data_IF_215879001431
#
_entry.id   IF_215879001431
#
_cell.length_a   1.000
_cell.length_b   1.000
_cell.length_c   1.000
_cell.angle_alpha   90.00
_cell.angle_beta   90.00
_cell.angle_gamma   90.00
#
_symmetry.space_group_name_H-M   'P 1'
#
loop_
_entity.id
_entity.type
_entity.pdbx_description
1 polymer ?
#
# COMPACT_ATOMS: atom_id res chain seq x y z
N UNK A 1 -50.79 -6.73 44.65
CA UNK A 1 -50.30 -5.75 43.82
C UNK A 1 -48.63 -5.64 43.36
N UNK A 2 -48.61 -6.35 42.38
CA UNK A 2 -47.12 -6.42 41.79
C UNK A 2 -46.90 -5.69 40.21
N UNK A 3 -46.85 -4.93 40.10
CA UNK A 3 -47.04 -4.42 38.63
C UNK A 3 -45.79 -3.42 38.19
N UNK A 4 -45.63 -2.45 39.13
CA UNK A 4 -44.68 -1.15 39.16
C UNK A 4 -43.00 -1.51 39.01
N UNK A 5 -42.57 -2.95 38.53
CA UNK A 5 -40.96 -2.71 38.85
C UNK A 5 -40.39 -3.35 37.47
N UNK A 6 -41.62 -3.01 36.34
CA UNK A 6 -40.99 -3.40 35.18
C UNK A 6 -40.67 -2.03 34.40
N UNK A 7 -41.00 -0.64 35.08
CA UNK A 7 -40.98 0.91 34.46
C UNK A 7 -39.80 1.56 34.58
N UNK A 8 -38.80 0.83 35.46
CA UNK A 8 -37.38 1.76 35.67
C UNK A 8 -36.22 0.63 34.98
N UNK A 9 -35.42 0.58 34.40
CA UNK A 9 -34.96 -0.16 33.46
C UNK A 9 -33.47 -0.16 34.68
N UNK A 10 -33.45 -1.71 34.42
CA UNK A 10 -31.88 -2.21 34.87
C UNK A 10 -30.89 -1.71 33.83
N UNK A 11 -30.39 -0.77 34.03
CA UNK A 11 -29.14 -0.08 33.69
C UNK A 11 -28.33 -2.00 32.78
N UNK A 12 -28.30 -2.09 31.71
CA UNK A 12 -27.61 -2.63 30.99
C UNK A 12 -26.29 -2.24 31.70
N UNK A 13 -25.90 -2.89 32.67
CA UNK A 13 -24.44 -2.75 32.89
C UNK A 13 -23.35 -2.70 31.26
N UNK A 14 -22.74 -1.48 31.36
CA UNK A 14 -21.71 -1.86 29.70
C UNK A 14 -20.75 -3.19 29.97
N UNK A 15 -20.99 -4.10 29.05
CA UNK A 15 -19.68 -5.70 29.35
C UNK A 15 -18.85 -4.32 29.07
N UNK A 16 -17.94 -5.58 30.19
CA UNK A 16 -16.25 -5.12 29.90
C UNK A 16 -16.10 -5.10 28.81
N UNK A 17 -14.86 -3.58 28.58
CA UNK A 17 -14.34 -3.92 26.68
C UNK A 17 -13.40 -5.10 26.71
N UNK A 18 -14.14 -6.58 26.26
CA UNK A 18 -13.19 -7.66 25.89
C UNK A 18 -12.26 -6.95 25.32
N UNK A 19 -11.14 -7.12 25.54
CA UNK A 19 -9.77 -7.18 24.62
C UNK A 19 -9.92 -8.80 23.86
N UNK A 20 -9.08 -8.00 22.45
CA UNK A 20 -9.36 -8.65 21.01
C UNK A 20 -9.03 -9.99 21.93
N UNK A 21 -9.22 -11.20 21.87
CA UNK A 21 -8.66 -12.45 22.48
C UNK A 21 -7.70 -12.77 21.66
N UNK A 22 -6.35 -13.47 21.92
CA UNK A 22 -4.64 -13.65 21.32
C UNK A 22 -5.52 -14.54 20.51
N UNK A 23 -6.66 -15.12 20.43
CA UNK A 23 -7.75 -16.15 19.57
C UNK A 23 -7.85 -15.23 18.58
N UNK A 24 -8.41 -13.76 18.45
CA UNK A 24 -8.78 -13.68 17.07
C UNK A 24 -7.63 -13.67 16.38
N UNK A 25 -6.93 -12.44 16.82
CA UNK A 25 -5.51 -11.99 15.95
C UNK A 25 -4.81 -13.03 15.42
N UNK A 26 -4.41 -14.23 16.00
CA UNK A 26 -4.23 -15.50 15.16
C UNK A 26 -5.30 -16.15 14.53
N UNK A 27 -6.56 -16.06 14.60
CA UNK A 27 -7.23 -16.40 13.31
C UNK A 27 -7.14 -15.97 12.19
N UNK A 28 -6.92 -14.10 12.28
CA UNK A 28 -6.49 -12.98 11.37
C UNK A 28 -5.03 -13.52 10.79
N UNK A 29 -3.75 -13.84 11.42
CA UNK A 29 -2.88 -14.22 10.54
C UNK A 29 -3.11 -15.39 9.96
N UNK A 30 -3.51 -16.26 10.44
CA UNK A 30 -3.78 -17.65 9.70
C UNK A 30 -4.87 -17.13 8.40
N UNK A 31 -5.54 -16.49 8.27
CA UNK A 31 -6.94 -15.97 7.28
C UNK A 31 -5.85 -15.37 6.29
N UNK A 32 -4.81 -14.42 6.62
CA UNK A 32 -4.03 -13.98 5.76
C UNK A 32 -2.82 -15.06 4.83
N UNK A 33 -2.52 -15.58 5.80
CA UNK A 33 -1.87 -16.86 4.73
C UNK A 33 -2.70 -17.44 4.24
N UNK A 34 -4.05 -18.29 4.46
CA UNK A 34 -4.35 -19.07 3.62
C UNK A 34 -4.58 -17.99 2.46
N UNK A 35 -5.17 -16.64 2.08
CA UNK A 35 -4.97 -15.66 1.24
C UNK A 35 -3.94 -15.33 0.59
N UNK A 36 -2.83 -15.51 1.29
CA UNK A 36 -1.38 -15.50 0.13
C UNK A 36 -1.48 -16.63 -0.39
N UNK A 37 -1.53 -18.10 -0.07
CA UNK A 37 -1.92 -19.52 -1.02
C UNK A 37 -2.49 -19.33 -1.91
N UNK A 38 -3.86 -18.94 -1.98
CA UNK A 38 -4.99 -18.43 -2.82
C UNK A 38 -4.00 -17.41 -4.18
N UNK A 39 -3.96 -16.73 -3.90
CA UNK A 39 -3.29 -15.95 -4.42
C UNK A 39 -2.23 -16.52 -5.72
N UNK A 40 -0.89 -17.07 -5.18
CA UNK A 40 -0.30 -18.31 -5.54
C UNK A 40 -0.24 -19.08 -6.61
N UNK A 41 -1.67 -19.37 -5.97
CA UNK A 41 -2.49 -21.03 -6.79
C UNK A 41 -2.90 -20.24 -8.01
N UNK A 42 -3.83 -18.46 -7.73
CA UNK A 42 -4.61 -18.16 -9.05
C UNK A 42 -3.54 -17.24 -10.05
N UNK A 43 -2.22 -17.39 -9.48
CA UNK A 43 -0.79 -17.06 -10.31
C UNK A 43 -0.36 -17.94 -11.56
N UNK A 44 -0.11 -19.16 -10.29
CA UNK A 44 0.16 -20.31 -11.42
C UNK A 44 -0.94 -20.52 -12.67
N UNK A 45 -2.14 -20.83 -12.14
CA UNK A 45 -3.08 -21.01 -13.35
C UNK A 45 -3.06 -19.71 -14.56
N UNK A 46 -2.95 -18.52 -13.77
CA UNK A 46 -3.14 -17.44 -14.73
C UNK A 46 -1.43 -17.67 -15.51
N UNK A 47 -0.64 -17.75 -15.48
CA UNK A 47 0.62 -17.94 -15.81
C UNK A 47 0.43 -19.49 -16.70
N UNK A 48 -0.46 -20.86 -16.52
CA UNK A 48 -0.73 -21.35 -17.39
C UNK A 48 -1.66 -21.19 -18.36
N UNK A 49 -2.73 -20.50 -17.59
CA UNK A 49 -3.50 -20.04 -19.00
C UNK A 49 -2.85 -19.35 -20.30
N UNK A 50 -1.85 -17.75 -19.87
CA UNK A 50 -1.56 -17.52 -20.80
C UNK A 50 -0.74 -18.18 -21.60
N UNK A 51 0.25 -19.64 -21.67
CA UNK A 51 1.01 -19.98 -22.22
C UNK A 51 -0.19 -20.81 -23.07
N UNK A 52 -1.38 -21.29 -22.31
CA UNK A 52 -2.26 -21.94 -23.40
C UNK A 52 -2.95 -20.95 -24.53
N UNK A 53 -2.70 -19.46 -24.61
CA UNK A 53 -3.63 -18.89 -25.12
C UNK A 53 -2.37 -18.62 -26.45
N UNK A 54 -1.18 -18.33 -25.75
CA UNK A 54 -0.45 -18.25 -26.50
C UNK A 54 0.31 -19.68 -27.62
N UNK A 55 -0.29 -20.76 -27.14
CA UNK A 55 -0.02 -21.98 -27.98
C UNK A 55 -1.37 -22.17 -29.19
N UNK A 56 -2.45 -21.51 -28.47
CA UNK A 56 -3.80 -21.49 -29.68
C UNK A 56 -3.88 -20.46 -30.46
N UNK A 57 -2.94 -19.26 -30.39
CA UNK A 57 -2.56 -17.91 -31.12
C UNK A 57 -1.36 -18.57 -32.62
N UNK A 58 -0.41 -19.17 -31.75
CA UNK A 58 0.56 -20.30 -32.65
C UNK A 58 -0.21 -20.97 -33.75
N UNK A 59 -1.09 -22.06 -32.92
CA UNK A 59 -1.90 -23.05 -33.70
C UNK A 59 -2.61 -22.50 -34.98
N UNK A 60 -3.41 -21.10 -34.19
CA UNK A 60 -4.23 -20.58 -35.52
C UNK A 60 -3.50 -20.14 -36.24
N UNK A 61 -2.27 -19.21 -36.21
CA UNK A 61 -1.76 -18.79 -37.43
C UNK A 61 -1.04 -19.74 -38.24
N UNK A 62 -0.88 -21.05 -38.09
CA UNK A 62 -0.25 -22.02 -38.39
C UNK A 62 -1.45 -22.85 -39.51
N UNK A 63 -2.97 -23.20 -39.00
CA UNK A 63 -3.58 -23.19 -39.55
C UNK A 63 -4.29 -22.55 -40.55
N UNK A 64 -3.84 -21.30 -40.31
CA UNK A 64 -4.04 -20.11 -41.31
C UNK A 64 -3.41 -20.37 -42.41
N UNK A 65 -2.08 -20.43 -42.64
CA UNK A 65 -0.91 -20.75 -43.42
C UNK A 65 -1.10 -21.56 -44.10
N UNK A 66 -1.64 -22.94 -44.09
CA UNK A 66 -1.88 -23.94 -44.56
C UNK A 66 -3.27 -23.66 -45.76
N UNK A 67 -4.52 -22.50 -45.76
CA UNK A 67 -5.42 -22.04 -45.70
C UNK A 67 -6.54 -22.74 -45.15
N UNK A 68 -6.57 -23.91 -43.95
CA UNK A 68 -7.39 -24.47 -43.20
C UNK A 68 -8.28 -23.17 -42.54
N UNK A 69 -8.86 -22.59 -43.23
CA UNK A 69 -9.65 -21.48 -42.37
C UNK A 69 -10.71 -21.30 -41.15
N UNK A 70 -11.56 -22.88 -41.59
CA UNK A 70 -12.40 -23.11 -40.86
C UNK A 70 -11.85 -23.30 -39.06
N UNK A 71 -10.54 -24.36 -39.28
CA UNK A 71 -10.00 -24.46 -38.50
C UNK A 71 -9.25 -23.37 -37.43
N UNK A 72 -8.49 -22.39 -38.06
CA UNK A 72 -7.85 -21.59 -37.05
C UNK A 72 -9.23 -20.44 -36.14
N UNK A 73 -10.39 -20.62 -37.27
CA UNK A 73 -11.46 -19.80 -36.66
C UNK A 73 -11.71 -20.64 -35.40
N UNK A 74 -11.44 -21.78 -35.42
CA UNK A 74 -11.67 -22.54 -34.00
C UNK A 74 -10.90 -22.40 -33.10
N UNK A 75 -9.58 -22.40 -33.32
CA UNK A 75 -8.69 -21.68 -32.14
C UNK A 75 -8.57 -20.28 -31.94
N UNK A 76 -9.30 -19.97 -32.45
CA UNK A 76 -9.22 -18.07 -32.07
C UNK A 76 -10.59 -18.20 -30.91
N UNK A 77 -11.63 -18.81 -31.39
CA UNK A 77 -12.75 -18.76 -30.51
C UNK A 77 -11.96 -19.36 -29.15
N UNK A 78 -11.95 -20.70 -29.12
CA UNK A 78 -10.75 -20.96 -27.77
C UNK A 78 -9.52 -20.04 -27.13
N UNK A 79 -8.77 -19.17 -27.99
CA UNK A 79 -8.52 -18.39 -27.51
C UNK A 79 -9.02 -17.09 -26.43
N UNK A 80 -9.97 -16.89 -27.38
CA UNK A 80 -11.10 -15.83 -26.50
C UNK A 80 -11.45 -16.65 -25.45
N UNK A 81 -12.25 -17.64 -25.33
CA UNK A 81 -12.90 -17.96 -24.09
C UNK A 81 -11.54 -18.54 -23.02
N UNK A 82 -10.20 -18.16 -23.50
CA UNK A 82 -9.56 -18.31 -22.02
C UNK A 82 -8.76 -17.03 -22.07
N UNK A 83 -8.80 -15.95 -22.71
CA UNK A 83 -9.06 -14.53 -22.66
C UNK A 83 -9.87 -14.14 -21.43
N UNK A 84 -11.24 -14.73 -21.88
CA UNK A 84 -11.86 -14.06 -20.76
C UNK A 84 -11.78 -14.62 -19.33
N UNK A 85 -11.20 -16.13 -18.97
CA UNK A 85 -10.91 -16.55 -18.06
C UNK A 85 -9.71 -16.17 -17.40
N UNK A 86 -9.12 -15.71 -18.07
CA UNK A 86 -7.66 -14.64 -17.63
C UNK A 86 -8.06 -13.72 -16.86
N UNK A 87 -9.16 -12.83 -17.69
CA UNK A 87 -9.09 -11.43 -16.97
C UNK A 87 -10.19 -11.80 -16.02
N UNK A 88 -10.87 -13.30 -15.34
CA UNK A 88 -11.84 -13.31 -14.28
C UNK A 88 -10.55 -13.81 -13.26
N UNK A 89 -9.02 -14.38 -13.40
CA UNK A 89 -7.84 -14.81 -13.05
C UNK A 89 -8.08 -13.25 -12.31
N UNK A 90 -7.78 -12.22 -12.89
CA UNK A 90 -6.68 -11.26 -12.69
C UNK A 90 -7.69 -10.32 -11.64
N UNK A 91 -9.40 -10.56 -11.90
CA UNK A 91 -10.24 -10.04 -11.14
C UNK A 91 -10.22 -10.54 -9.21
N UNK A 92 -10.41 -11.82 -9.78
CA UNK A 92 -10.35 -13.23 -8.28
C UNK A 92 -9.01 -12.65 -7.29
N UNK A 93 -7.79 -12.29 -8.32
CA UNK A 93 -6.23 -12.09 -7.76
C UNK A 93 -6.46 -10.75 -7.10
N UNK A 94 -6.89 -9.90 -7.61
CA UNK A 94 -6.87 -7.97 -7.00
C UNK A 94 -8.10 -8.07 -5.92
N UNK A 95 -9.24 -9.32 -6.01
CA UNK A 95 -9.92 -9.10 -4.95
C UNK A 95 -9.09 -9.72 -3.49
N UNK A 96 -8.47 -10.81 -3.65
CA UNK A 96 -7.94 -10.96 -2.65
C UNK A 96 -7.07 -10.27 -1.78
N UNK A 97 -5.95 -9.47 -2.80
CA UNK A 97 -4.72 -8.33 -2.58
C UNK A 97 -6.13 -7.33 -1.78
N UNK A 98 -7.25 -7.08 -1.87
CA UNK A 98 -7.77 -6.28 -1.54
C UNK A 98 -8.24 -6.39 0.01
N UNK A 99 -8.57 -7.75 0.02
CA UNK A 99 -8.90 -8.46 1.42
C UNK A 99 -7.86 -8.92 2.36
N UNK A 100 -6.70 -9.19 1.67
CA UNK A 100 -5.49 -8.97 2.57
C UNK A 100 -4.91 -7.97 3.18
N UNK A 101 -4.96 -6.73 2.30
CA UNK A 101 -4.95 -5.35 2.83
C UNK A 101 -5.79 -4.83 3.88
N UNK A 102 -6.87 -5.03 3.80
CA UNK A 102 -7.82 -4.88 4.38
C UNK A 102 -7.70 -5.37 6.14
N UNK A 103 -7.62 -7.03 6.05
CA UNK A 103 -7.52 -7.65 6.96
C UNK A 103 -6.09 -7.39 7.65
N UNK A 104 -4.84 -7.21 7.25
CA UNK A 104 -3.26 -6.35 7.73
C UNK A 104 -3.71 -4.60 8.56
N UNK A 105 -4.32 -3.91 8.18
CA UNK A 105 -5.29 -2.72 8.40
C UNK A 105 -5.70 -2.88 10.30
N UNK A 106 -7.26 -3.76 9.96
CA UNK A 106 -7.59 -4.30 10.83
C UNK A 106 -6.66 -4.66 11.86
N UNK A 107 -5.91 -5.48 11.56
CA UNK A 107 -4.77 -6.20 12.59
C UNK A 107 -4.01 -5.05 13.38
N UNK A 108 -3.53 -3.85 12.51
CA UNK A 108 -3.09 -2.98 12.98
C UNK A 108 -3.63 -1.82 14.08
N UNK A 109 -5.07 -2.24 13.80
CA UNK A 109 -5.84 -0.92 14.47
C UNK A 109 -6.13 -1.39 15.72
N UNK A 110 -6.14 -3.10 15.62
CA UNK A 110 -6.36 -3.88 16.90
C UNK A 110 -4.85 -3.98 17.81
N UNK A 111 -3.77 -4.05 17.45
CA UNK A 111 -2.87 -3.60 18.08
C UNK A 111 -2.21 -2.47 18.41
N UNK A 112 -2.76 -1.40 18.14
CA UNK A 112 -2.82 0.06 18.54
C UNK A 112 -4.06 0.10 19.54
N UNK A 113 -5.27 -0.38 19.70
CA UNK A 113 -6.18 -0.32 20.86
C UNK A 113 -5.74 -1.72 21.63
N UNK A 114 -5.29 -2.12 21.57
CA UNK A 114 -4.42 -3.18 22.83
C UNK A 114 -3.35 -2.21 23.68
N UNK A 115 -2.40 -1.61 22.80
CA UNK A 115 -1.31 -0.72 23.68
C UNK A 115 -2.00 0.29 24.62
N UNK A 116 -2.96 1.00 23.60
CA UNK A 116 -4.12 2.13 24.44
C UNK A 116 -4.81 1.95 25.71
N UNK A 117 -5.00 0.19 25.49
CA UNK A 117 -5.66 -0.17 26.50
C UNK A 117 -4.55 -0.48 28.16
N UNK A 118 -3.58 -1.15 27.28
CA UNK A 118 -2.45 -1.31 28.21
C UNK A 118 -1.86 -0.29 28.90
N UNK A 119 -1.51 1.28 28.44
CA UNK A 119 -1.27 2.56 28.58
C UNK A 119 -2.43 2.92 29.43
N UNK A 120 -3.65 2.83 29.09
CA UNK A 120 -4.85 3.20 30.58
C UNK A 120 -4.67 1.99 31.47
N UNK A 121 -4.88 1.35 31.59
CA UNK A 121 -4.26 0.03 32.95
C UNK A 121 -3.31 0.91 33.48
N UNK A 122 -1.82 0.80 33.06
CA UNK A 122 -0.99 1.42 33.96
C UNK A 122 -1.24 3.56 34.20
N UNK A 123 -1.92 3.77 33.96
CA UNK A 123 -2.55 5.09 34.10
C UNK A 123 -3.03 5.31 35.32
N UNK A 124 -4.13 4.27 35.22
CA UNK A 124 -4.90 3.55 36.24
C UNK A 124 -4.46 2.92 37.92
N UNK A 125 -3.57 2.34 37.24
CA UNK A 125 -2.56 2.04 38.49
C UNK A 125 -1.72 2.77 38.99
N UNK A 126 -1.09 3.92 38.45
CA UNK A 126 -0.18 4.78 39.04
C UNK A 126 -0.91 5.79 39.80
N UNK A 127 -2.08 6.25 39.31
CA UNK A 127 -2.94 6.83 39.82
C UNK A 127 -3.42 6.15 41.07
N UNK A 128 -3.96 5.17 41.37
CA UNK A 128 -4.31 4.28 42.43
C UNK A 128 -2.97 3.96 43.49
N UNK A 129 -1.48 4.15 43.32
CA UNK A 129 -0.54 3.85 43.69
C UNK A 129 0.33 5.08 44.29
N UNK A 130 -0.14 6.28 44.11
CA UNK A 130 -0.11 8.08 44.48
C UNK A 130 -1.06 8.15 45.50
N UNK A 131 -1.95 6.97 46.17
CA UNK A 131 -2.29 6.72 47.67
C UNK A 131 -3.07 8.84 47.65
N UNK A 132 -3.91 9.07 47.68
CA UNK A 132 -4.12 10.35 47.39
C UNK A 132 -5.14 11.03 48.97
N UNK A 133 -4.34 11.04 49.86
CA UNK A 133 -5.36 12.02 50.78
C UNK A 133 -5.33 13.52 50.24
N UNK A 134 -5.20 14.01 48.88
CA UNK A 134 -5.62 15.23 48.41
C UNK A 134 -5.77 15.07 46.95
N UNK A 135 -7.71 14.75 47.12
CA UNK A 135 -8.10 14.26 45.46
C UNK A 135 -8.46 15.91 44.95
N UNK A 136 -8.75 16.45 45.93
CA UNK A 136 -9.12 18.03 45.23
C UNK A 136 -7.87 18.70 44.96
N UNK A 137 -6.64 18.69 45.18
CA UNK A 137 -5.39 19.46 44.65
C UNK A 137 -4.78 18.40 43.60
N UNK A 138 -4.90 17.07 43.09
CA UNK A 138 -4.65 16.72 41.67
C UNK A 138 -6.12 17.22 41.19
N UNK A 139 -7.36 17.38 41.38
CA UNK A 139 -8.36 17.61 40.52
C UNK A 139 -8.45 18.84 40.14
N UNK A 140 -7.55 20.06 41.01
CA UNK A 140 -7.62 21.18 40.70
C UNK A 140 -6.06 21.42 39.96
N UNK A 141 -5.18 20.58 40.18
CA UNK A 141 -3.74 20.39 39.41
C UNK A 141 -4.38 19.73 37.85
N UNK A 142 -5.08 18.59 37.61
CA UNK A 142 -5.45 17.83 36.52
C UNK A 142 -6.62 19.37 35.49
N UNK A 143 -7.53 20.06 36.54
CA UNK A 143 -8.43 21.33 35.77
C UNK A 143 -7.17 21.76 35.15
N UNK A 144 -6.02 22.90 35.78
CA UNK A 144 -5.35 23.85 35.44
C UNK A 144 -4.38 23.20 34.27
N UNK A 145 -4.04 21.74 34.58
CA UNK A 145 -3.11 21.07 33.75
C UNK A 145 -3.97 21.28 32.05
N UNK A 146 -5.33 20.77 32.34
CA UNK A 146 -6.17 20.50 31.36
C UNK A 146 -6.29 21.93 30.60
N UNK A 147 -6.72 22.47 31.63
CA UNK A 147 -7.15 24.31 31.23
C UNK A 147 -5.75 24.39 30.13
N UNK A 148 -4.55 24.45 30.61
CA UNK A 148 -3.39 24.52 30.11
C UNK A 148 -3.15 23.80 28.67
N UNK A 149 -3.94 22.37 28.67
CA UNK A 149 -3.69 21.78 27.58
C UNK A 149 -4.93 22.13 26.46
N UNK A 150 -5.95 22.52 26.95
CA UNK A 150 -7.10 23.27 25.90
C UNK A 150 -6.40 24.91 25.49
N UNK A 151 -5.86 25.38 26.41
CA UNK A 151 -5.23 26.34 26.21
C UNK A 151 -3.84 26.58 24.80
N UNK A 152 -2.76 25.43 25.30
CA UNK A 152 -2.33 24.92 24.32
C UNK A 152 -2.51 24.47 23.08
N UNK A 153 -3.91 23.23 22.74
CA UNK A 153 -4.77 22.99 22.10
C UNK A 153 -4.85 24.31 21.10
N UNK A 154 -5.42 25.15 21.99
CA UNK A 154 -5.93 26.41 21.63
C UNK A 154 -5.18 27.38 20.17
N UNK A 155 -3.85 27.42 21.16
CA UNK A 155 -2.63 28.14 20.39
C UNK A 155 -2.34 27.12 19.79
N UNK A 156 -2.19 25.89 19.88
CA UNK A 156 -1.41 24.99 18.56
C UNK A 156 -2.64 24.85 17.49
N UNK A 157 -3.90 24.51 17.63
CA UNK A 157 -5.35 24.49 16.61
C UNK A 157 -5.41 25.74 16.42
N UNK A 158 -5.15 26.23 17.24
CA UNK A 158 -4.86 27.73 15.98
C UNK A 158 -4.01 27.23 15.09
N UNK A 159 -4.59 27.81 13.73
CA UNK A 159 -3.49 27.29 12.63
C UNK A 159 -2.21 27.86 12.74
N UNK A 160 -1.08 27.21 13.37
CA UNK A 160 0.01 27.75 13.25
C UNK A 160 0.82 26.46 12.18
N UNK A 161 0.93 27.16 10.78
CA UNK A 161 1.83 26.70 9.99
C UNK A 161 1.51 26.58 8.63
N UNK A 162 1.93 26.15 7.56
CA UNK A 162 1.81 25.72 6.01
C UNK A 162 0.64 25.37 5.59
N UNK A 163 0.27 24.38 6.23
CA UNK A 163 -1.29 24.05 5.95
C UNK A 163 -2.87 24.42 6.01
N UNK A 164 -2.27 25.99 6.50
CA UNK A 164 -3.65 26.80 6.27
C UNK A 164 -3.21 28.20 5.30
N UNK A 165 -2.09 28.31 4.65
CA UNK A 165 -1.86 29.19 3.80
C UNK A 165 -1.48 28.85 1.78
N UNK A 166 -1.51 27.69 2.18
CA UNK A 166 -1.76 26.44 0.87
C UNK A 166 -3.01 27.15 -0.17
N UNK A 167 -2.44 28.13 -1.14
CA UNK A 167 -3.57 28.52 -1.83
C UNK A 167 -3.82 27.01 -3.19
N UNK A 168 -5.08 26.21 -2.79
CA UNK A 168 -5.00 25.43 -3.57
C UNK A 168 -4.70 25.85 -5.12
N UNK A 169 -4.91 27.32 -5.70
CA UNK A 169 -4.48 27.60 -7.18
C UNK A 169 -3.14 27.32 -7.04
N UNK A 170 -2.24 27.57 -6.27
CA UNK A 170 -0.56 27.99 -6.32
C UNK A 170 -0.50 25.93 -6.53
N UNK A 171 -0.61 25.22 -5.93
CA UNK A 171 -0.70 23.82 -5.84
C UNK A 171 -1.17 23.07 -7.43
N UNK A 172 -2.16 23.87 -8.08
CA UNK A 172 -3.00 23.41 -9.31
C UNK A 172 -2.17 24.16 -10.47
N UNK A 173 -1.37 25.04 -10.44
CA UNK A 173 -0.63 25.62 -11.63
C UNK A 173 0.70 24.81 -11.39
N UNK A 174 1.05 24.79 -9.91
CA UNK A 174 2.61 23.69 -9.94
C UNK A 174 2.04 22.05 -10.32
N UNK A 175 1.20 21.81 -10.70
CA UNK A 175 0.97 20.02 -10.56
C UNK A 175 1.02 20.53 -12.64
N UNK A 176 0.39 21.65 -12.98
CA UNK A 176 0.27 21.48 -14.08
C UNK A 176 1.31 22.27 -15.39
N UNK A 177 2.14 22.97 -14.90
CA UNK A 177 3.75 23.05 -15.25
C UNK A 177 4.45 21.85 -14.91
N UNK A 178 4.73 20.89 -14.14
CA UNK A 178 4.88 19.37 -13.97
C UNK A 178 4.99 18.61 -14.89
N UNK A 179 3.52 18.59 -15.18
CA UNK A 179 2.84 17.92 -16.69
C UNK A 179 3.45 17.99 -18.11
N UNK A 180 3.52 19.34 -18.24
CA UNK A 180 4.40 20.03 -19.27
C UNK A 180 5.71 19.85 -19.51
N UNK A 181 6.49 19.67 -18.46
CA UNK A 181 7.47 19.46 -18.67
C UNK A 181 7.88 17.76 -18.92
N UNK A 182 7.33 17.06 -18.14
CA UNK A 182 7.09 15.53 -18.51
C UNK A 182 7.26 15.53 -20.11
N UNK A 183 5.53 16.05 -20.68
CA UNK A 183 5.70 16.31 -22.25
C UNK A 183 6.83 16.52 -23.13
N UNK A 184 7.76 17.47 -22.47
CA UNK A 184 8.29 17.63 -23.21
C UNK A 184 10.05 17.13 -23.26
N UNK A 185 10.05 16.48 -21.90
CA UNK A 185 10.75 15.31 -22.38
C UNK A 185 10.42 14.08 -22.98
N UNK A 186 9.13 13.85 -23.17
CA UNK A 186 8.99 12.69 -23.96
C UNK A 186 9.03 13.22 -25.79
N UNK A 187 8.83 14.23 -26.02
CA UNK A 187 8.71 15.33 -27.18
C UNK A 187 10.39 15.06 -27.47
N UNK A 188 11.36 15.33 -26.53
CA UNK A 188 12.90 15.76 -26.97
C UNK A 188 13.74 14.35 -27.27
N UNK A 189 12.75 13.28 -27.38
CA UNK A 189 13.37 11.59 -27.76
C UNK A 189 13.33 11.45 -29.21
N UNK A 190 14.76 11.37 -29.73
CA UNK A 190 15.07 11.47 -31.27
C UNK A 190 14.37 10.48 -31.81
N UNK A 191 13.58 10.76 -33.31
CA UNK A 191 13.03 9.73 -33.69
C UNK A 191 14.42 8.86 -34.52
N UNK A 192 14.61 7.86 -35.02
CA UNK A 192 16.09 7.18 -35.24
C UNK A 192 16.06 8.02 -37.24
N UNK A 193 17.33 8.08 -37.11
CA UNK A 193 17.80 8.83 -38.44
C UNK A 193 18.48 8.17 -39.51
N UNK A 194 18.06 7.25 -40.57
CA UNK A 194 19.16 6.52 -41.21
C UNK A 194 20.53 7.05 -41.82
N UNK A 195 21.09 6.42 -41.25
CA UNK A 195 22.92 6.34 -41.53
C UNK A 195 23.51 6.26 -42.88
N UNK A 196 23.18 7.38 -43.87
CA UNK A 196 23.83 7.20 -45.48
C UNK A 196 25.07 8.05 -44.84
N UNK A 197 26.62 7.42 -45.09
CA UNK A 197 27.69 8.01 -44.63
C UNK A 197 28.26 8.54 -45.98
N UNK A 198 28.40 9.91 -46.32
CA UNK A 198 29.47 10.80 -47.04
C UNK A 198 30.86 10.57 -46.65
N UNK A 199 31.54 10.32 -48.11
CA UNK A 199 32.91 9.93 -47.68
C UNK A 199 33.84 10.84 -47.81
N UNK A 200 34.91 10.81 -46.40
CA UNK A 200 36.64 11.06 -46.61
C UNK A 200 37.09 11.17 -45.19
N UNK A 201 38.00 10.77 -45.02
CA UNK A 201 39.15 10.79 -45.78
C UNK A 201 40.42 9.55 -45.56
N UNK A 202 41.42 8.61 -45.32
CA UNK A 202 41.93 7.87 -44.84
C UNK A 202 43.31 8.17 -43.82
N UNK A 203 43.15 7.94 -42.70
CA UNK A 203 44.37 8.29 -41.73
C UNK A 203 44.48 6.63 -40.77
N UNK A 204 45.91 6.20 -40.47
CA UNK A 204 45.77 4.62 -40.30
C UNK A 204 45.73 4.45 -38.81
N UNK A 205 45.45 2.95 -38.49
CA UNK A 205 45.06 2.14 -37.88
C UNK A 205 46.41 2.15 -36.30
N UNK A 206 46.11 1.66 -35.06
CA UNK A 206 46.95 1.38 -34.12
C UNK A 206 45.93 -0.11 -33.18
N UNK A 207 45.98 -0.79 -32.79
CA UNK A 207 45.24 -1.07 -31.55
C UNK A 207 45.47 -1.66 -30.39
N UNK A 208 44.28 -1.71 -29.67
CA UNK A 208 43.70 -2.85 -28.45
C UNK A 208 43.93 -1.95 -27.16
N UNK A 209 42.64 -1.82 -26.36
CA UNK A 209 42.38 -2.51 -25.50
C UNK A 209 41.48 -2.23 -24.29
N UNK A 210 40.16 -3.52 -23.98
CA UNK A 210 39.11 -3.56 -23.24
C UNK A 210 39.60 -3.72 -21.82
N UNK A 211 39.14 -2.60 -20.90
CA UNK A 211 38.64 -3.16 -19.52
C UNK A 211 37.75 -2.25 -18.59
N UNK A 212 36.57 -2.24 -18.81
CA UNK A 212 35.95 -3.23 -17.42
C UNK A 212 35.70 -2.03 -16.41
N UNK A 213 34.29 -1.45 -16.33
CA UNK A 213 33.08 -0.81 -15.25
C UNK A 213 33.77 -1.18 -13.96
N UNK A 214 33.44 -0.72 -12.90
CA UNK A 214 32.57 -0.71 -11.63
C UNK A 214 32.41 0.74 -11.11
N UNK A 215 30.62 0.87 -11.40
CA UNK A 215 30.23 1.89 -10.80
C UNK A 215 29.74 1.85 -9.41
N UNK A 216 30.14 2.58 -8.50
CA UNK A 216 30.38 3.63 -7.55
C UNK A 216 28.94 3.74 -6.53
N UNK A 217 28.09 3.42 -6.41
CA UNK A 217 27.16 4.13 -5.12
C UNK A 217 27.09 5.22 -4.63
N UNK A 218 26.36 6.15 -5.26
CA UNK A 218 26.19 7.56 -4.94
C UNK A 218 25.90 8.24 -3.60
N UNK A 219 26.51 8.77 -3.17
CA UNK A 219 26.67 9.30 -1.50
C UNK A 219 24.88 9.60 -0.88
N UNK A 220 24.07 9.53 -1.90
CA UNK A 220 22.28 9.36 -1.20
C UNK A 220 21.91 8.43 -1.40
N UNK A 221 22.77 7.38 -1.94
CA UNK A 221 21.73 5.63 -1.85
C UNK A 221 22.78 5.30 -0.18
N UNK A 222 24.37 5.78 0.35
CA UNK A 222 24.54 5.29 1.36
C UNK A 222 23.80 6.23 2.63
N UNK A 223 23.27 7.15 2.40
CA UNK A 223 22.42 7.74 3.47
C UNK A 223 21.24 7.45 3.46
N UNK A 224 20.55 6.99 2.74
CA UNK A 224 19.18 6.50 2.59
C UNK A 224 19.12 4.52 3.13
N UNK A 225 20.43 4.14 2.67
CA UNK A 225 20.50 2.83 3.17
C UNK A 225 20.84 2.88 5.13
N UNK A 226 21.46 3.90 5.49
CA UNK A 226 21.89 4.52 6.94
C UNK A 226 20.52 4.79 7.65
N UNK A 227 19.81 5.42 7.05
CA UNK A 227 17.95 5.56 7.60
C UNK A 227 17.16 4.57 7.66
N UNK A 228 17.45 3.42 6.75
CA UNK A 228 16.82 2.16 6.73
C UNK A 228 17.31 1.27 7.83
N UNK A 229 18.33 1.15 8.34
CA UNK A 229 19.29 0.67 9.10
C UNK A 229 18.53 0.87 10.82
N UNK A 230 18.52 2.33 11.05
CA UNK A 230 18.34 3.32 12.19
C UNK A 230 16.88 2.62 12.28
N UNK A 231 15.88 2.52 11.29
CA UNK A 231 14.59 2.21 12.26
C UNK A 231 14.19 0.58 12.17
N UNK A 232 15.12 0.17 12.21
CA UNK A 232 15.30 -1.01 12.25
C UNK A 232 15.81 -1.89 13.20
N UNK A 233 15.86 -0.75 14.28
CA UNK A 233 16.18 -1.11 15.95
C UNK A 233 15.03 0.07 17.09
#
# INVERSE_FOLDING_TARGET
MSMFKKLFGSKEAAAPIQQPTVSAANKTINCIQNLDDQEQTLEKRKNLLEKKIDAELQRARELNKQGKKNQALLCLKKKKLMENELTNLDNMILRIVEQRQMLEGQRTTVEVMSAMHGAAQVGKANLKSMNIDNVDKVLDDIREANEQMEQIQQVLGAPTGMSADLDEDELLNELEEMEATDLDAELLEPAPVPTNRVPAAKLPAVPTQKAKTEAAKSPEELELEALQAEMAL
#
